data_IF_100862030467
#
_entry.id   IF_100862030467
#
_cell.length_a   1.000
_cell.length_b   1.000
_cell.length_c   1.000
_cell.angle_alpha   90.00
_cell.angle_beta   90.00
_cell.angle_gamma   90.00
#
_symmetry.space_group_name_H-M   'P 1'
#
loop_
_entity.id
_entity.type
_entity.pdbx_description
1 polymer ?
#
# COMPACT_ATOMS: atom_id res chain seq x y z
N UNK A 1 21.90 -6.74 -18.88
CA UNK A 1 21.70 -5.50 -18.11
C UNK A 1 20.60 -4.82 -18.25
N UNK A 2 19.23 -4.54 -17.97
CA UNK A 2 18.41 -3.78 -18.17
C UNK A 2 19.01 -2.55 -18.87
N UNK A 3 18.27 -1.84 -19.60
CA UNK A 3 19.23 -1.13 -20.47
C UNK A 3 18.21 0.63 -19.86
N UNK A 4 18.77 1.80 -19.71
CA UNK A 4 18.68 2.63 -19.30
C UNK A 4 17.46 3.39 -19.29
N UNK A 5 17.04 3.27 -20.74
CA UNK A 5 15.62 4.38 -21.33
C UNK A 5 14.99 3.15 -20.36
N UNK A 6 14.49 2.34 -20.58
CA UNK A 6 13.81 0.72 -19.66
C UNK A 6 13.67 1.31 -18.10
N UNK A 7 15.05 1.57 -17.78
CA UNK A 7 14.88 2.19 -16.11
C UNK A 7 14.05 3.59 -15.88
N UNK A 8 14.95 4.23 -16.58
CA UNK A 8 13.67 5.46 -16.99
C UNK A 8 12.36 5.28 -16.68
N UNK A 9 11.85 5.01 -17.65
CA UNK A 9 10.60 4.76 -17.81
C UNK A 9 9.51 3.67 -16.65
N UNK A 10 10.32 3.14 -16.54
CA UNK A 10 10.27 1.91 -15.10
C UNK A 10 9.85 3.44 -14.24
N UNK A 11 11.04 4.17 -13.93
CA UNK A 11 11.09 4.86 -12.64
C UNK A 11 10.11 5.89 -12.55
N UNK A 12 9.41 6.44 -13.95
CA UNK A 12 8.58 7.29 -14.34
C UNK A 12 7.38 6.64 -14.39
N UNK A 13 7.12 5.80 -14.57
CA UNK A 13 6.30 4.88 -14.10
C UNK A 13 5.93 4.31 -12.34
N UNK A 14 6.92 4.22 -12.16
CA UNK A 14 6.18 3.60 -10.55
C UNK A 14 6.49 4.36 -9.69
N UNK A 15 7.51 5.25 -9.43
CA UNK A 15 7.41 6.65 -8.59
C UNK A 15 6.00 7.59 -8.22
N UNK A 16 5.59 7.67 -9.13
CA UNK A 16 4.29 8.78 -9.16
C UNK A 16 3.19 8.05 -8.48
N UNK A 17 3.09 6.52 -9.28
CA UNK A 17 2.04 5.31 -9.30
C UNK A 17 2.28 5.09 -7.01
N UNK A 18 3.36 4.70 -6.82
CA UNK A 18 3.76 4.39 -5.16
C UNK A 18 3.73 5.61 -4.78
N UNK A 19 3.89 6.85 -5.30
CA UNK A 19 3.65 8.14 -4.10
C UNK A 19 2.02 8.73 -4.02
N UNK A 20 1.26 8.10 -4.93
CA UNK A 20 0.42 9.02 -5.37
C UNK A 20 -0.92 8.55 -4.21
N UNK A 21 -1.41 9.45 -3.94
CA UNK A 21 -2.78 8.97 -2.66
C UNK A 21 -3.32 7.40 -2.98
N UNK A 22 -3.74 6.62 -1.95
CA UNK A 22 -4.26 5.15 -2.16
C UNK A 22 -4.79 4.84 -0.77
N UNK A 23 -5.16 3.41 -0.56
CA UNK A 23 -5.53 2.84 0.58
C UNK A 23 -4.40 2.92 1.40
N UNK A 24 -3.34 1.70 0.73
CA UNK A 24 -2.03 1.94 1.63
C UNK A 24 -0.97 2.98 2.49
N UNK A 25 -1.22 4.11 1.63
CA UNK A 25 -0.55 5.23 2.06
C UNK A 25 -1.59 6.25 2.86
N UNK A 26 -2.70 6.00 2.99
CA UNK A 26 -3.80 6.56 4.07
C UNK A 26 -3.77 5.75 4.96
N UNK A 27 -3.25 4.10 5.33
CA UNK A 27 -3.14 3.59 6.58
C UNK A 27 -2.15 3.95 7.12
N UNK A 28 -0.83 4.19 6.18
CA UNK A 28 0.32 4.66 6.99
C UNK A 28 0.30 6.02 7.40
N UNK A 29 0.14 6.94 6.95
CA UNK A 29 -0.07 8.20 7.04
C UNK A 29 -1.10 8.20 8.29
N UNK A 30 -2.25 7.48 8.10
CA UNK A 30 -3.20 7.48 9.53
C UNK A 30 -2.17 7.10 11.06
N UNK A 31 -1.57 5.96 10.79
CA UNK A 31 -0.44 5.20 11.79
C UNK A 31 0.26 6.30 12.25
N UNK A 32 1.14 6.95 11.19
CA UNK A 32 2.36 7.42 11.79
C UNK A 32 1.61 8.89 12.44
N UNK A 33 0.25 9.16 11.96
CA UNK A 33 -0.61 10.63 12.25
C UNK A 33 -0.80 9.90 13.98
N UNK A 34 -1.44 8.57 13.82
CA UNK A 34 -1.71 8.51 15.77
C UNK A 34 -0.75 7.65 16.38
N UNK A 35 -0.03 7.07 16.00
CA UNK A 35 0.79 6.43 17.00
C UNK A 35 2.73 6.73 16.69
N UNK A 36 2.44 7.77 15.46
CA UNK A 36 4.23 7.70 15.02
C UNK A 36 4.95 7.10 14.42
N UNK A 37 6.30 7.65 14.09
CA UNK A 37 6.84 6.62 13.31
C UNK A 37 7.44 5.52 13.84
N UNK A 38 8.00 5.88 14.95
CA UNK A 38 8.62 4.59 15.58
C UNK A 38 7.56 3.19 15.76
N UNK A 39 6.19 3.73 16.12
CA UNK A 39 5.34 2.65 16.78
C UNK A 39 4.38 2.18 15.40
N UNK A 40 4.98 2.63 13.98
CA UNK A 40 4.15 2.37 12.92
C UNK A 40 5.39 1.61 11.94
N UNK A 41 6.47 1.33 12.52
CA UNK A 41 7.83 -0.07 11.76
C UNK A 41 6.84 -1.10 11.51
N UNK A 42 6.72 -1.77 12.57
CA UNK A 42 5.85 -2.95 12.32
C UNK A 42 4.98 -3.36 11.17
N UNK A 43 4.05 -2.61 11.11
CA UNK A 43 3.17 -2.51 10.16
C UNK A 43 3.88 -1.90 8.80
N UNK A 44 4.72 -0.88 8.74
CA UNK A 44 5.61 -0.68 7.15
C UNK A 44 6.31 -1.72 6.96
N UNK A 45 6.57 -2.35 7.88
CA UNK A 45 7.74 -4.01 7.77
C UNK A 45 6.71 -4.49 7.19
N UNK A 46 5.59 -5.23 7.68
CA UNK A 46 4.69 -5.52 7.31
C UNK A 46 4.42 -5.65 5.55
N UNK A 47 4.27 -4.82 5.60
CA UNK A 47 3.57 -3.90 4.51
C UNK A 47 4.60 -4.27 3.20
N UNK A 48 5.91 -3.87 3.61
CA UNK A 48 7.27 -3.90 2.56
C UNK A 48 7.15 -5.40 2.29
N UNK A 49 7.44 -6.00 3.52
CA UNK A 49 7.06 -8.06 3.01
C UNK A 49 6.65 -8.43 2.68
N UNK A 50 4.99 -7.63 2.10
CA UNK A 50 3.93 -8.05 1.14
C UNK A 50 4.57 -7.46 0.09
N UNK A 51 4.89 -6.64 -0.02
CA UNK A 51 5.39 -5.49 -1.51
C UNK A 51 6.91 -6.77 -2.03
N UNK A 52 7.41 -7.16 -1.38
CA UNK A 52 8.77 -8.18 -1.61
C UNK A 52 7.85 -9.37 -2.23
N UNK A 53 7.30 -10.22 -1.75
CA UNK A 53 6.27 -11.39 -1.55
C UNK A 53 5.77 -11.34 -3.21
N UNK A 54 4.85 -10.15 -3.25
CA UNK A 54 4.29 -10.11 -4.43
C UNK A 54 5.13 -9.63 -5.81
N UNK A 55 5.63 -8.68 -5.67
CA UNK A 55 7.04 -8.72 -6.54
C UNK A 55 7.13 -9.93 -7.27
N UNK A 56 7.71 -10.94 -6.42
CA UNK A 56 8.47 -12.40 -6.43
C UNK A 56 7.62 -13.39 -7.20
N UNK A 57 6.21 -13.27 -6.54
CA UNK A 57 5.39 -14.04 -7.60
C UNK A 57 5.00 -13.20 -8.77
N UNK A 58 4.43 -11.89 -9.32
CA UNK A 58 4.44 -11.78 -10.11
C UNK A 58 5.62 -11.92 -11.40
N UNK A 59 6.72 -11.20 -10.88
CA UNK A 59 7.70 -11.61 -11.73
C UNK A 59 8.27 -12.76 -12.10
N UNK A 60 8.02 -13.98 -11.27
CA UNK A 60 8.30 -15.22 -11.47
C UNK A 60 6.88 -15.97 -12.57
N UNK A 61 6.02 -15.36 -12.60
CA UNK A 61 5.05 -16.26 -13.30
C UNK A 61 3.54 -15.73 -12.85
N UNK A 62 2.86 -15.22 -11.82
CA UNK A 62 1.92 -14.72 -12.10
C UNK A 62 0.87 -13.78 -13.26
N UNK A 63 1.90 -13.28 -13.68
CA UNK A 63 1.68 -12.56 -14.92
C UNK A 63 0.84 -13.21 -15.52
N UNK A 64 1.12 -14.24 -16.14
CA UNK A 64 0.40 -15.15 -17.32
C UNK A 64 -1.09 -15.99 -16.24
N UNK A 65 -0.71 -15.54 -15.09
CA UNK A 65 -2.10 -16.35 -14.48
C UNK A 65 -3.65 -15.44 -14.57
N UNK A 66 -3.20 -14.18 -14.24
CA UNK A 66 -4.21 -13.11 -14.31
C UNK A 66 -5.21 -13.00 -15.58
N UNK A 67 -4.08 -12.79 -16.79
CA UNK A 67 -4.24 -12.99 -17.97
C UNK A 67 -5.13 -14.29 -18.53
N UNK A 68 -5.03 -15.34 -17.90
CA UNK A 68 -5.59 -16.74 -18.11
C UNK A 68 -6.95 -16.72 -17.26
N UNK A 69 -7.27 -16.16 -16.11
CA UNK A 69 -8.01 -16.17 -14.95
C UNK A 69 -8.48 -14.65 -14.70
N UNK A 70 -8.93 -13.93 -15.33
CA UNK A 70 -9.53 -13.12 -14.77
C UNK A 70 -10.47 -12.68 -13.84
N UNK A 71 -11.30 -13.75 -13.51
CA UNK A 71 -11.68 -14.38 -11.90
C UNK A 71 -10.93 -14.06 -10.90
N UNK A 72 -9.83 -14.80 -10.47
CA UNK A 72 -9.16 -13.91 -9.86
C UNK A 72 -8.39 -12.57 -9.20
N UNK A 73 -8.69 -11.84 -10.47
CA UNK A 73 -8.37 -10.55 -9.78
C UNK A 73 -9.92 -10.38 -9.47
N UNK A 74 -10.79 -10.76 -10.04
CA UNK A 74 -12.14 -9.74 -9.34
C UNK A 74 -12.35 -10.30 -7.83
N UNK A 75 -11.93 -11.39 -7.30
CA UNK A 75 -11.71 -11.80 -6.16
C UNK A 75 -10.78 -11.19 -4.99
N UNK A 76 -9.67 -10.49 -5.71
CA UNK A 76 -8.18 -9.77 -5.19
C UNK A 76 -9.81 -8.23 -5.20
N UNK A 77 -10.07 -8.14 -5.90
CA UNK A 77 -10.93 -6.85 -6.36
C UNK A 77 -11.99 -6.47 -4.89
N UNK A 78 -12.86 -7.59 -4.74
CA UNK A 78 -13.68 -7.44 -4.21
C UNK A 78 -13.40 -7.50 -2.70
N UNK A 79 -12.40 -8.90 -2.37
CA UNK A 79 -11.75 -9.06 -1.03
C UNK A 79 -10.97 -7.71 -0.76
N UNK A 80 -10.71 -6.74 -1.43
CA UNK A 80 -9.59 -5.62 -1.12
C UNK A 80 -10.15 -4.84 -1.16
N UNK A 81 -11.47 -4.38 -1.19
CA UNK A 81 -12.99 -3.56 -1.27
C UNK A 81 -13.44 -3.91 -0.01
N UNK A 82 -13.65 -4.92 0.57
CA UNK A 82 -14.68 -5.65 1.82
C UNK A 82 -13.07 -5.20 2.70
N UNK A 83 -12.35 -5.21 2.40
CA UNK A 83 -11.27 -4.77 3.77
C UNK A 83 -11.62 -3.64 3.93
N UNK A 84 -11.04 -2.56 2.74
CA UNK A 84 -10.91 -1.53 3.03
C UNK A 84 -12.45 -0.75 3.46
N UNK A 85 -13.40 -1.09 3.33
CA UNK A 85 -14.84 -1.22 4.19
C UNK A 85 -14.88 -1.12 5.79
N UNK A 86 -13.83 -2.77 5.97
CA UNK A 86 -13.63 -2.91 7.45
C UNK A 86 -12.97 -1.83 7.61
N UNK A 87 -11.16 -1.36 7.36
CA UNK A 87 -11.12 -0.51 8.12
C UNK A 87 -11.65 1.06 7.95
N UNK A 88 -12.20 1.29 7.22
CA UNK A 88 -12.95 2.34 7.26
C UNK A 88 -13.56 2.44 8.51
N UNK A 89 -14.55 1.28 8.56
CA UNK A 89 -15.52 1.14 9.90
C UNK A 89 -14.70 1.28 11.16
N UNK A 90 -13.62 0.76 11.21
CA UNK A 90 -12.16 0.73 12.20
C UNK A 90 -12.24 2.31 12.49
N UNK A 91 -11.86 3.10 11.44
CA UNK A 91 -11.69 4.48 12.09
C UNK A 91 -12.77 5.17 12.36
N UNK A 92 -14.19 4.85 11.80
CA UNK A 92 -15.14 5.80 12.54
C UNK A 92 -15.63 4.99 13.76
N UNK A 93 -15.54 3.93 14.09
CA UNK A 93 -15.41 3.29 15.46
C UNK A 93 -14.55 4.07 16.67
N UNK A 94 -13.22 4.11 15.78
CA UNK A 94 -12.22 5.02 16.88
C UNK A 94 -12.52 6.43 16.91
N UNK A 95 -12.94 6.90 15.86
CA UNK A 95 -13.38 8.16 16.18
C UNK A 95 -14.38 8.46 17.10
N UNK A 96 -15.67 7.45 17.31
CA UNK A 96 -16.93 7.54 18.77
C UNK A 96 -15.85 7.44 19.81
N UNK A 97 -15.27 6.25 19.65
CA UNK A 97 -14.10 6.08 20.89
C UNK A 97 -13.18 6.70 21.39
N UNK A 98 -12.72 8.04 21.12
CA UNK A 98 -11.58 8.87 21.01
C UNK A 98 -11.52 8.97 22.64
N UNK A 99 -12.36 9.13 23.70
CA UNK A 99 -12.15 8.86 24.84
C UNK A 99 -11.53 7.85 25.56
N UNK A 100 -11.39 6.29 24.87
CA UNK A 100 -10.60 5.01 25.46
C UNK A 100 -9.05 5.18 24.71
N UNK A 101 -8.03 4.92 25.50
CA UNK A 101 -6.71 5.23 25.14
C UNK A 101 -6.37 3.06 24.78
N UNK A 102 -7.18 2.39 24.44
CA UNK A 102 -7.08 1.45 24.38
C UNK A 102 -6.76 1.08 23.01
N UNK A 103 -6.38 1.62 22.09
CA UNK A 103 -5.97 1.63 21.19
C UNK A 103 -5.01 1.20 20.15
N UNK A 104 -4.25 -0.09 20.25
CA UNK A 104 -2.93 -0.52 19.92
C UNK A 104 -2.48 -0.21 18.68
N UNK A 105 -1.19 -0.31 18.21
CA UNK A 105 -0.48 0.23 16.97
C UNK A 105 -1.00 -1.01 16.32
N UNK A 106 -0.86 -0.80 14.74
CA UNK A 106 -1.01 -1.90 13.90
C UNK A 106 0.22 -2.66 13.77
N UNK A 107 0.33 -4.34 13.32
CA UNK A 107 1.30 -4.89 13.91
C UNK A 107 1.95 -5.24 12.36
N UNK A 108 3.01 -6.30 12.56
CA UNK A 108 3.65 -6.92 10.91
C UNK A 108 1.83 -7.07 10.04
N UNK A 109 1.27 -8.42 10.84
CA UNK A 109 0.27 -9.12 9.56
C UNK A 109 -0.43 -7.72 9.45
N UNK A 110 -0.79 -7.21 9.87
CA UNK A 110 -1.76 -5.98 9.45
C UNK A 110 -1.19 -5.41 8.57
N UNK A 111 0.08 -5.06 8.51
CA UNK A 111 0.65 -4.22 7.06
C UNK A 111 0.98 -5.09 6.29
N UNK A 112 1.38 -6.56 6.19
CA UNK A 112 1.09 -7.62 5.05
C UNK A 112 -0.35 -8.18 4.57
N UNK A 113 -1.24 -8.11 5.48
CA UNK A 113 -2.95 -8.23 4.64
C UNK A 113 -3.67 -6.69 4.37
N UNK A 114 -3.06 -5.54 4.69
CA UNK A 114 -3.61 -4.59 3.87
C UNK A 114 -2.99 -4.57 2.85
N UNK A 115 -1.48 -4.48 2.17
CA UNK A 115 -0.49 -4.84 0.60
C UNK A 115 -1.28 -5.33 0.10
N UNK A 116 -1.54 -6.76 0.56
CA UNK A 116 -1.92 -8.02 0.07
C UNK A 116 -3.34 -8.27 -0.24
N UNK A 117 -4.22 -7.18 0.02
CA UNK A 117 -5.40 -6.58 -0.59
C UNK A 117 -5.44 -5.54 -1.38
N UNK A 118 -4.63 -5.00 -1.62
CA UNK A 118 -4.49 -3.65 -2.24
C UNK A 118 -3.99 -3.60 -3.59
N UNK A 119 -5.71 -3.63 -4.12
CA UNK A 119 -5.65 -3.88 -5.73
C UNK A 119 -5.14 -2.94 -6.24
N UNK A 120 -4.67 -1.31 -5.98
CA UNK A 120 -3.73 -0.67 -6.54
C UNK A 120 -2.19 -1.47 -6.25
N UNK A 121 -1.49 -2.09 -5.85
CA UNK A 121 -0.37 -2.49 -5.77
C UNK A 121 -0.04 -3.64 -6.78
N UNK A 122 -1.41 -4.78 -6.82
CA UNK A 122 -1.62 -5.53 -7.79
C UNK A 122 -1.27 -5.16 -8.89
N UNK A 123 -2.22 -4.14 -9.45
CA UNK A 123 -1.96 -3.88 -10.56
C UNK A 123 -0.67 -3.17 -11.16
N UNK A 124 -0.11 -2.31 -10.00
CA UNK A 124 1.38 -1.24 -10.33
C UNK A 124 2.36 -2.81 -10.93
N UNK A 125 2.31 -3.61 -10.00
CA UNK A 125 3.57 -5.10 -9.74
C UNK A 125 3.08 -5.45 -11.08
N UNK A 126 1.73 -5.99 -11.39
CA UNK A 126 1.42 -6.34 -12.51
C UNK A 126 1.74 -5.53 -13.93
N UNK A 127 1.38 -4.47 -13.99
CA UNK A 127 1.92 -3.29 -14.98
C UNK A 127 3.35 -3.22 -15.12
N UNK A 128 4.18 -3.03 -14.05
CA UNK A 128 5.89 -2.93 -14.21
C UNK A 128 6.42 -4.13 -15.03
N UNK A 129 6.25 -5.42 -13.89
CA UNK A 129 6.39 -6.60 -14.86
C UNK A 129 5.89 -7.11 -16.13
N UNK A 130 4.91 -6.56 -16.65
CA UNK A 130 4.44 -6.77 -18.09
C UNK A 130 4.49 -6.37 -19.15
N UNK A 131 5.13 -4.79 -18.76
CA UNK A 131 5.52 -3.51 -19.05
C UNK A 131 7.47 -3.76 -19.81
N UNK A 132 7.63 -3.99 -18.61
CA UNK A 132 9.44 -3.70 -18.72
C UNK A 132 10.20 -5.22 -18.58
N UNK A 133 9.86 -6.18 -18.34
CA UNK A 133 10.24 -7.21 -18.44
C UNK A 133 10.53 -7.65 -20.31
N UNK A 134 11.95 -7.96 -20.33
CA UNK A 134 13.03 -8.11 -21.67
C UNK A 134 13.07 -9.63 -21.70
N UNK A 135 11.92 -10.83 -22.83
CA UNK A 135 12.26 -11.47 -23.29
C UNK A 135 14.05 -12.10 -23.46
N UNK A 136 14.48 -11.02 -24.26
CA UNK A 136 16.28 -11.36 -24.52
C UNK A 136 17.18 -11.51 -23.21
N UNK A 137 16.96 -10.86 -21.83
CA UNK A 137 17.72 -11.11 -21.08
C UNK A 137 17.19 -11.93 -19.69
N UNK A 138 18.32 -12.24 -18.89
CA UNK A 138 17.40 -13.57 -17.74
C UNK A 138 16.51 -13.15 -16.66
N UNK A 139 15.46 -14.06 -16.67
CA UNK A 139 14.50 -13.28 -15.72
C UNK A 139 14.53 -12.98 -14.66
N UNK A 140 15.53 -14.01 -14.24
CA UNK A 140 15.91 -14.18 -12.39
C UNK A 140 16.87 -12.73 -12.37
N UNK A 141 17.66 -12.54 -12.80
CA UNK A 141 18.69 -11.62 -13.09
C UNK A 141 17.37 -9.84 -13.11
N UNK A 142 16.50 -9.77 -13.76
CA UNK A 142 15.56 -8.82 -14.09
C UNK A 142 14.62 -8.65 -13.06
N UNK A 143 13.65 -9.60 -12.34
CA UNK A 143 12.86 -9.62 -11.37
C UNK A 143 13.73 -9.37 -9.87
N UNK A 144 14.69 -9.88 -9.38
CA UNK A 144 14.89 -9.27 -8.49
C UNK A 144 15.94 -7.81 -8.62
N UNK A 145 16.39 -7.28 -9.90
CA UNK A 145 16.23 -5.79 -10.14
C UNK A 145 15.32 -4.94 -10.19
N UNK A 146 14.21 -5.30 -10.67
CA UNK A 146 13.21 -4.69 -10.31
C UNK A 146 12.29 -4.37 -9.17
N UNK A 147 12.80 -5.56 -8.38
CA UNK A 147 11.89 -5.88 -7.00
C UNK A 147 13.03 -4.96 -6.34
N UNK A 148 14.06 -5.21 -6.32
CA UNK A 148 14.72 -4.13 -5.49
C UNK A 148 14.70 -2.89 -5.72
N UNK A 149 14.67 -1.91 -6.44
CA UNK A 149 14.29 -0.85 -6.91
C UNK A 149 12.86 -0.47 -6.36
N UNK A 150 12.04 -1.26 -6.75
CA UNK A 150 10.12 -1.32 -6.22
C UNK A 150 10.46 -0.85 -4.59
N UNK A 151 11.30 -1.52 -4.26
CA UNK A 151 11.57 -1.98 -2.70
C UNK A 151 11.81 -0.43 -2.05
N UNK A 152 12.61 0.25 -2.73
CA UNK A 152 13.66 1.29 -2.27
C UNK A 152 12.43 2.54 -2.38
N UNK A 153 11.81 2.43 -3.85
CA UNK A 153 10.92 3.71 -4.00
C UNK A 153 9.83 3.56 -2.59
N UNK A 154 9.50 2.19 -2.62
CA UNK A 154 8.27 1.59 -1.50
C UNK A 154 8.48 2.23 -0.32
N UNK A 155 9.67 2.03 0.42
CA UNK A 155 10.18 2.30 1.77
C UNK A 155 10.52 3.95 1.66
N UNK A 156 11.08 4.23 0.71
CA UNK A 156 11.67 6.08 0.64
C UNK A 156 9.51 6.67 0.59
N UNK A 157 9.19 6.26 -0.35
CA UNK A 157 7.55 6.73 -0.77
C UNK A 157 7.11 6.69 0.89
N UNK A 158 6.84 5.66 1.36
CA UNK A 158 6.11 5.04 2.23
C UNK A 158 6.43 5.74 4.32
N UNK A 159 7.85 5.90 4.10
CA UNK A 159 8.42 6.89 4.96
C UNK A 159 7.72 8.36 5.02
N UNK A 160 7.82 8.78 3.70
CA UNK A 160 7.47 10.23 3.34
C UNK A 160 5.90 10.64 4.10
N UNK A 161 4.93 9.02 3.75
CA UNK A 161 3.57 9.39 4.45
C UNK A 161 3.77 8.90 5.85
N UNK A 162 4.16 7.90 6.27
CA UNK A 162 3.91 8.00 7.17
C UNK A 162 4.62 9.14 8.51
N UNK A 163 5.76 10.04 8.04
CA UNK A 163 6.18 10.80 8.86
C UNK A 163 5.53 12.15 8.51
N UNK A 164 4.78 13.00 7.13
CA UNK A 164 3.90 13.57 6.66
C UNK A 164 2.69 13.25 7.52
N UNK A 165 2.12 11.97 8.02
CA UNK A 165 0.64 11.84 8.87
C UNK A 165 1.24 12.37 10.23
N UNK A 166 2.88 12.02 10.94
CA UNK A 166 3.08 12.37 11.85
C UNK A 166 3.21 13.57 12.26
N UNK A 167 3.92 14.06 11.69
CA UNK A 167 3.82 15.85 11.37
C UNK A 167 2.54 16.89 11.25
N UNK A 168 1.46 16.30 10.15
CA UNK A 168 0.48 16.99 10.60
C UNK A 168 -0.94 16.64 11.62
N UNK A 169 -0.82 15.36 12.28
CA UNK A 169 -1.61 15.06 13.06
C UNK A 169 -1.25 15.53 14.91
N UNK A 170 0.68 14.94 14.53
CA UNK A 170 0.91 14.91 15.62
C UNK A 170 0.54 15.59 17.02
N UNK A 171 0.41 16.89 16.68
CA UNK A 171 -0.09 17.93 17.23
C UNK A 171 -1.42 18.11 17.57
N UNK A 172 -2.30 17.11 16.73
CA UNK A 172 -3.58 17.34 17.34
C UNK A 172 -4.42 16.42 17.86
N UNK A 173 -3.81 16.13 19.38
CA UNK A 173 -4.06 15.21 20.13
C UNK A 173 -5.12 15.34 21.08
N UNK A 174 -5.91 16.29 20.90
CA UNK A 174 -7.27 16.64 21.74
C UNK A 174 -8.19 15.19 21.12
N UNK A 175 -9.31 14.48 21.95
CA UNK A 175 -10.15 14.34 21.72
C UNK A 175 -10.98 14.39 20.46
N UNK A 176 -11.76 15.96 20.55
CA UNK A 176 -11.88 16.41 19.23
C UNK A 176 -10.91 16.41 17.97
N UNK A 177 -9.93 16.34 17.65
CA UNK A 177 -9.04 16.32 16.81
C UNK A 177 -8.73 14.80 16.16
N UNK A 178 -9.13 14.16 17.44
CA UNK A 178 -8.70 12.65 16.70
C UNK A 178 -9.80 12.11 16.50
N UNK A 179 -10.97 12.59 17.02
CA UNK A 179 -12.43 12.15 16.62
C UNK A 179 -12.12 12.43 14.83
N UNK A 180 -11.76 13.62 14.59
CA UNK A 180 -12.06 14.41 13.27
C UNK A 180 -11.51 13.80 11.82
N UNK A 181 -9.62 13.34 12.53
CA UNK A 181 -8.79 12.35 11.77
C UNK A 181 -9.37 11.20 11.47
N UNK A 182 -10.36 10.12 12.29
CA UNK A 182 -10.53 9.02 12.01
C UNK A 182 -12.11 9.16 11.24
N UNK A 183 -12.44 10.37 11.17
CA UNK A 183 -13.82 10.79 10.37
C UNK A 183 -12.74 10.93 8.54
N UNK A 184 -12.11 12.04 8.90
CA UNK A 184 -11.20 12.19 7.65
C UNK A 184 -10.71 10.46 6.71
N UNK A 185 -9.96 10.08 7.68
CA UNK A 185 -8.89 8.28 7.07
C UNK A 185 -10.76 7.53 6.88
N UNK A 186 -11.37 7.32 7.19
CA UNK A 186 -12.63 6.32 7.62
C UNK A 186 -13.33 6.82 5.63
N UNK A 187 -13.63 8.67 6.12
CA UNK A 187 -13.75 8.61 4.43
C UNK A 187 -12.66 8.57 3.55
N UNK A 188 -11.38 8.88 3.46
CA UNK A 188 -10.51 8.49 2.16
C UNK A 188 -10.77 6.69 1.71
N UNK A 189 -10.77 6.38 2.84
CA UNK A 189 -11.03 4.39 2.75
C UNK A 189 -12.12 4.26 2.02
N UNK A 190 -13.29 4.68 2.46
CA UNK A 190 -14.70 4.64 1.44
C UNK A 190 -14.66 5.17 0.22
N UNK A 191 -13.71 6.11 -0.13
CA UNK A 191 -13.60 6.71 -1.42
C UNK A 191 -12.65 5.94 -2.38
N UNK A 192 -11.72 5.56 -1.58
CA UNK A 192 -10.80 4.49 -2.45
C UNK A 192 -11.87 2.89 -2.64
N UNK A 193 -12.63 3.07 -1.95
CA UNK A 193 -13.36 1.83 -1.74
C UNK A 193 -14.00 1.64 -2.95
N UNK A 194 -15.08 3.20 -2.95
CA UNK A 194 -15.60 3.43 -4.54
C UNK A 194 -15.08 3.15 -5.39
N UNK A 195 -13.79 4.09 -5.59
CA UNK A 195 -13.16 3.66 -6.88
C UNK A 195 -12.94 3.02 -7.44
N UNK A 196 -12.93 1.51 -6.81
CA UNK A 196 -12.26 0.28 -6.90
C UNK A 196 -13.72 -0.80 -7.75
N UNK A 197 -14.82 0.30 -7.50
CA UNK A 197 -16.01 -0.68 -7.72
C UNK A 197 -16.59 0.05 -8.68
N UNK A 198 -16.68 1.46 -9.15
CA UNK A 198 -16.73 2.16 -10.53
C UNK A 198 -16.08 1.97 -12.00
#
# INVERSE_FOLDING_TARGET
MIAWDVWILMLGFSLPMIASPGPGNTILAASGGRFGVKSSVPFWMGFEAGNLLWCLVYGFGLTQVFQHYPFAYQVLKWGGTLYLLYLAYGFFRSSALADRQDLRPLGFLDGFIALSLNVKVHSMILVMFSQFLSPSLPLFSQVWQMTAVFLVLGLACHFFWIYGGQLLFSRLKTPRAMRIQGYVFGLCMLAVAASMVL
#
